data_IF_010158224360
#
_entry.id   IF_010158224360
#
_cell.length_a   1.000
_cell.length_b   1.000
_cell.length_c   1.000
_cell.angle_alpha   90.00
_cell.angle_beta   90.00
_cell.angle_gamma   90.00
#
_symmetry.space_group_name_H-M   'P 1'
#
loop_
_entity.id
_entity.type
_entity.pdbx_description
1 polymer ?
#
# COMPACT_ATOMS: atom_id res chain seq x y z
N UNK A 1 13.73 -12.14 8.87
CA UNK A 1 13.83 -12.33 7.55
C UNK A 1 12.84 -11.76 7.01
N UNK A 2 12.38 -11.67 5.75
CA UNK A 2 11.26 -11.24 4.73
C UNK A 2 11.43 -12.20 3.70
N UNK A 3 9.81 -12.27 3.62
CA UNK A 3 9.83 -13.56 2.28
C UNK A 3 8.60 -13.03 1.70
N UNK A 4 8.88 -13.44 0.49
CA UNK A 4 8.08 -13.04 -0.84
C UNK A 4 7.94 -14.43 -1.80
N UNK A 5 6.50 -14.94 -2.07
CA UNK A 5 6.31 -15.65 -2.75
C UNK A 5 6.36 -15.25 -4.80
N UNK A 6 7.01 -15.96 -5.03
CA UNK A 6 7.42 -15.88 -6.77
C UNK A 6 7.36 -16.37 -7.61
N UNK A 7 6.82 -16.68 -8.69
CA UNK A 7 7.49 -17.81 -9.59
C UNK A 7 8.53 -18.31 -9.77
N UNK A 8 8.57 -19.57 -9.95
CA UNK A 8 9.73 -20.13 -10.49
C UNK A 8 11.19 -19.55 -11.23
N UNK A 9 11.96 -19.86 -10.89
CA UNK A 9 12.93 -18.96 -11.89
C UNK A 9 13.54 -18.00 -11.68
N UNK A 10 13.43 -17.31 -10.66
CA UNK A 10 13.51 -15.67 -9.87
C UNK A 10 14.90 -16.26 -9.15
N UNK A 11 15.75 -16.95 -8.71
CA UNK A 11 16.70 -17.14 -7.98
C UNK A 11 17.60 -16.31 -8.21
N UNK A 12 18.31 -15.56 -7.50
CA UNK A 12 19.27 -15.01 -7.46
C UNK A 12 19.28 -13.53 -9.11
N UNK A 13 18.46 -13.55 -9.23
CA UNK A 13 17.79 -12.07 -10.57
C UNK A 13 17.72 -10.86 -9.34
N UNK A 14 18.42 -9.94 -10.00
CA UNK A 14 18.29 -8.83 -9.39
C UNK A 14 16.76 -7.63 -9.91
N UNK A 15 15.90 -7.45 -8.99
CA UNK A 15 14.94 -7.06 -9.95
C UNK A 15 15.04 -5.24 -8.98
N UNK A 16 14.54 -4.21 -10.39
CA UNK A 16 14.45 -3.25 -9.96
C UNK A 16 13.89 -2.28 -9.74
N UNK A 17 13.64 -1.10 -9.03
CA UNK A 17 12.57 -0.29 -8.25
C UNK A 17 11.67 -0.20 -9.76
N UNK A 18 10.25 -0.07 -9.95
CA UNK A 18 9.83 0.17 -11.83
C UNK A 18 9.48 2.08 -11.31
N UNK A 19 9.90 2.50 -12.51
CA UNK A 19 9.31 4.12 -12.32
C UNK A 19 7.64 4.64 -12.56
N UNK A 20 7.13 3.23 -12.90
CA UNK A 20 5.83 3.21 -13.14
C UNK A 20 4.85 3.20 -11.39
N UNK A 21 3.93 3.91 -11.38
CA UNK A 21 3.36 3.87 -10.08
C UNK A 21 2.34 2.31 -10.52
N UNK A 22 2.65 1.97 -9.49
CA UNK A 22 1.52 0.67 -9.57
C UNK A 22 0.28 0.69 -8.99
N UNK A 23 -0.75 0.44 -9.52
CA UNK A 23 -1.79 0.39 -8.64
C UNK A 23 -1.90 -0.75 -8.11
N UNK A 24 -2.61 -0.68 -6.40
CA UNK A 24 -3.03 -1.29 -5.78
C UNK A 24 -4.32 -2.89 -6.36
N UNK A 25 -3.40 -4.03 -5.83
CA UNK A 25 -3.99 -5.17 -6.56
C UNK A 25 -5.21 -5.51 -5.35
N UNK A 26 -5.60 -5.10 -4.49
CA UNK A 26 -6.17 -5.54 -3.08
C UNK A 26 -6.89 -4.08 -2.43
N UNK A 27 -6.48 -3.12 -2.66
CA UNK A 27 -7.20 -2.16 -1.93
C UNK A 27 -7.77 -1.01 -2.64
N UNK A 28 -9.50 -0.33 -2.30
CA UNK A 28 -9.78 0.47 -3.21
C UNK A 28 -9.14 1.93 -3.82
N UNK A 29 -8.77 2.08 -4.59
CA UNK A 29 -8.41 2.95 -5.46
C UNK A 29 -8.43 4.70 -4.43
N UNK A 30 -9.13 4.59 -4.31
CA UNK A 30 -9.39 5.70 -3.36
C UNK A 30 -9.10 5.59 -1.89
N UNK A 31 -9.03 4.63 -1.31
CA UNK A 31 -8.35 4.73 -0.52
C UNK A 31 -6.73 4.20 -0.07
N UNK A 32 -6.18 4.05 -1.27
CA UNK A 32 -4.78 4.31 -1.54
C UNK A 32 -4.20 5.45 -1.80
N UNK A 33 -5.02 5.97 -2.83
CA UNK A 33 -5.08 7.62 -2.79
C UNK A 33 -5.03 8.13 -1.47
N UNK A 34 -5.58 8.05 -0.28
CA UNK A 34 -5.95 8.73 0.35
C UNK A 34 -4.92 8.55 1.79
N UNK A 35 -4.23 7.59 1.43
CA UNK A 35 -3.30 6.91 2.26
C UNK A 35 -2.13 7.60 1.99
N UNK A 36 -1.34 7.42 0.39
CA UNK A 36 -0.60 8.44 -0.16
C UNK A 36 -0.68 9.75 0.49
N UNK A 37 -2.06 10.50 0.32
CA UNK A 37 -1.84 11.92 0.65
C UNK A 37 -1.55 12.13 2.56
N UNK A 38 -2.02 11.05 3.36
CA UNK A 38 -1.37 11.24 4.49
C UNK A 38 -0.36 10.57 4.61
N UNK A 39 0.62 10.09 4.00
CA UNK A 39 1.68 9.55 4.03
C UNK A 39 3.02 10.36 4.94
N UNK A 40 3.37 9.80 5.93
CA UNK A 40 4.52 10.69 6.58
C UNK A 40 5.71 10.54 5.88
N UNK A 41 6.35 11.78 5.67
CA UNK A 41 7.90 11.49 5.75
C UNK A 41 8.56 10.45 6.12
N UNK A 42 9.09 9.98 5.56
CA UNK A 42 10.45 8.54 5.61
C UNK A 42 9.70 7.34 5.70
N UNK A 43 8.33 7.24 5.34
CA UNK A 43 7.36 6.13 5.59
C UNK A 43 7.83 5.83 3.87
N UNK A 44 7.98 4.60 3.31
CA UNK A 44 8.01 4.02 1.98
C UNK A 44 6.93 4.75 1.31
N UNK A 45 6.86 4.33 0.00
CA UNK A 45 5.84 4.67 -0.51
C UNK A 45 5.36 3.32 -1.44
N UNK A 46 4.15 3.22 -1.33
CA UNK A 46 3.13 2.21 -1.12
C UNK A 46 3.29 1.30 -3.42
N UNK A 47 3.11 2.58 -3.80
CA UNK A 47 3.24 2.24 -4.98
C UNK A 47 4.45 1.69 -5.82
N UNK A 48 5.33 2.11 -5.17
CA UNK A 48 7.57 1.79 -5.48
C UNK A 48 7.85 0.54 -4.40
N UNK A 49 6.67 0.30 -3.65
CA UNK A 49 6.90 -1.10 -2.79
C UNK A 49 7.08 -2.11 -3.17
N UNK A 50 7.81 -3.32 -2.98
CA UNK A 50 7.81 -4.66 -2.96
C UNK A 50 6.83 -4.75 -1.53
N UNK A 51 6.12 -5.67 -1.42
CA UNK A 51 5.10 -6.20 -0.53
C UNK A 51 5.59 -7.62 -0.01
N UNK A 52 6.09 -8.24 1.10
CA UNK A 52 6.47 -9.00 1.89
C UNK A 52 6.23 -9.20 3.35
N UNK A 53 6.27 -10.40 3.43
CA UNK A 53 6.08 -11.21 4.70
C UNK A 53 6.76 -11.36 5.63
N UNK A 54 6.26 -11.59 7.16
CA UNK A 54 7.15 -12.16 7.93
C UNK A 54 7.98 -13.75 8.10
N UNK A 55 6.60 -13.85 7.33
CA UNK A 55 7.03 -15.85 7.23
C UNK A 55 6.24 -16.23 6.11
N UNK A 56 7.08 -17.63 5.87
CA UNK A 56 6.79 -17.79 4.37
C UNK A 56 5.40 -17.92 4.15
N UNK A 57 4.32 -18.68 5.48
CA UNK A 57 3.68 -19.61 5.34
C UNK A 57 2.49 -18.40 4.43
N UNK A 58 2.75 -16.92 5.35
CA UNK A 58 1.99 -15.91 4.63
C UNK A 58 2.66 -15.25 3.54
N UNK A 59 3.88 -15.51 3.33
CA UNK A 59 4.17 -14.75 2.01
C UNK A 59 3.00 -15.90 0.76
N UNK A 60 3.07 -16.79 0.72
CA UNK A 60 2.61 -17.80 0.40
C UNK A 60 1.06 -17.76 -0.06
N UNK A 61 0.05 -17.69 1.29
CA UNK A 61 -1.38 -17.33 1.25
C UNK A 61 -2.18 -15.95 0.65
N UNK A 62 -0.95 -14.89 0.79
CA UNK A 62 -1.34 -13.87 0.25
C UNK A 62 -0.59 -13.40 -1.36
N UNK A 63 0.53 -14.66 -1.46
CA UNK A 63 0.92 -14.34 -3.74
C UNK A 63 -0.20 -14.63 -4.57
N UNK A 64 -0.42 -14.36 -5.60
CA UNK A 64 -1.17 -14.86 -7.03
C UNK A 64 -0.85 -16.20 -7.50
N UNK A 65 0.39 -16.45 -6.73
CA UNK A 65 0.89 -17.68 -7.00
C UNK A 65 0.73 -18.97 -6.19
N UNK A 66 0.24 -18.84 -5.03
CA UNK A 66 -0.12 -19.88 -4.00
C UNK A 66 0.81 -21.36 -3.95
N UNK A 67 -0.02 -22.46 -4.26
CA UNK A 67 0.83 -22.88 -4.42
C UNK A 67 2.20 -23.75 -5.30
N UNK A 68 1.81 -23.43 -6.02
CA UNK A 68 2.63 -22.97 -7.11
C UNK A 68 3.88 -22.00 -7.08
N UNK A 69 3.71 -21.55 -6.33
CA UNK A 69 4.91 -20.30 -6.27
C UNK A 69 6.43 -20.91 -5.29
N UNK A 70 7.22 -20.49 -5.37
CA UNK A 70 8.49 -20.91 -4.41
C UNK A 70 8.68 -19.36 -3.61
N UNK A 71 9.51 -19.39 -2.84
CA UNK A 71 9.47 -18.67 -1.29
C UNK A 71 10.72 -18.22 -1.38
N UNK A 72 10.80 -16.95 -1.65
CA UNK A 72 12.16 -16.37 -0.94
C UNK A 72 12.25 -15.55 -0.31
N UNK A 73 13.58 -15.78 0.46
CA UNK A 73 14.04 -14.65 1.24
C UNK A 73 14.16 -13.09 0.32
N UNK A 74 13.80 -12.48 0.77
CA UNK A 74 14.06 -10.60 -0.01
C UNK A 74 15.46 -9.76 0.63
N UNK A 75 16.18 -9.58 -0.06
CA UNK A 75 17.59 -8.77 0.45
C UNK A 75 17.48 -7.39 -1.04
N UNK A 76 17.44 -6.48 -0.04
CA UNK A 76 17.20 -5.23 -1.21
C UNK A 76 19.04 -5.00 -0.63
N UNK A 77 19.16 -4.31 -2.24
CA UNK A 77 20.42 -3.89 -2.26
C UNK A 77 20.43 -2.17 -2.44
N UNK A 78 21.48 -1.86 -1.37
CA UNK A 78 21.41 -0.41 -1.40
C UNK A 78 20.58 0.11 0.08
N UNK A 79 20.47 1.73 -0.23
CA UNK A 79 19.23 2.09 0.82
C UNK A 79 17.64 1.77 0.88
N UNK A 80 17.30 1.52 1.72
CA UNK A 80 15.97 0.93 1.73
C UNK A 80 14.95 1.65 3.06
N UNK A 81 14.17 1.80 2.59
CA UNK A 81 12.79 2.36 3.31
C UNK A 81 12.02 0.77 3.81
N UNK A 82 11.75 1.11 4.88
CA UNK A 82 10.77 -0.67 5.53
C UNK A 82 9.64 0.02 6.68
N UNK A 83 8.64 -0.09 6.35
CA UNK A 83 7.45 -0.26 7.19
C UNK A 83 6.73 -1.26 7.29
N UNK A 84 6.12 -2.00 8.82
CA UNK A 84 5.05 -2.98 8.83
C UNK A 84 3.76 -2.57 9.07
N UNK A 85 3.02 -3.20 8.61
CA UNK A 85 1.10 -2.90 9.28
C UNK A 85 1.65 -4.16 10.43
N UNK A 86 0.28 -4.21 10.87
CA UNK A 86 -0.21 -5.12 12.39
C UNK A 86 -1.06 -6.25 11.03
N UNK A 87 -2.08 -5.85 9.96
CA UNK A 87 -2.68 -6.37 8.91
C UNK A 87 -1.63 -7.11 8.46
N UNK A 88 -2.21 -8.77 8.20
CA UNK A 88 -1.19 -9.73 7.08
C UNK A 88 -1.28 -9.15 5.90
N UNK A 89 -2.29 -8.55 5.41
CA UNK A 89 -2.72 -7.73 4.26
C UNK A 89 -3.14 -6.49 4.35
N UNK A 90 -2.59 -5.28 3.94
CA UNK A 90 -3.11 -3.95 3.70
C UNK A 90 -4.98 -3.71 3.47
N UNK A 91 -5.69 -4.99 2.46
CA UNK A 91 -6.96 -5.01 2.17
C UNK A 91 -8.16 -5.37 3.45
N UNK A 92 -7.02 -5.83 4.70
CA UNK A 92 -7.83 -6.11 5.74
C UNK A 92 -7.64 -4.77 6.87
N UNK A 93 -7.01 -3.38 6.41
CA UNK A 93 -7.05 -2.71 7.40
C UNK A 93 -8.47 -1.75 7.49
N UNK A 94 -8.77 -1.58 8.17
CA UNK A 94 -10.05 -0.93 9.22
C UNK A 94 -10.56 0.38 7.56
N UNK A 95 -9.16 1.08 7.26
CA UNK A 95 -9.38 2.37 6.29
C UNK A 95 -10.68 1.86 4.79
N UNK A 96 -10.13 0.41 4.66
CA UNK A 96 -10.41 -0.29 3.40
C UNK A 96 -11.97 -0.34 3.46
N UNK A 97 -12.80 -0.21 4.65
CA UNK A 97 -14.08 -0.23 5.01
C UNK A 97 -14.39 0.82 5.21
N UNK A 98 -13.60 1.94 6.25
CA UNK A 98 -14.27 2.97 6.78
C UNK A 98 -14.08 4.13 5.99
N UNK A 99 -13.08 4.40 5.25
CA UNK A 99 -12.76 5.50 4.65
C UNK A 99 -14.41 5.60 3.15
N UNK A 100 -14.63 4.66 2.83
CA UNK A 100 -15.53 4.99 1.74
C UNK A 100 -16.58 4.70 2.44
N UNK A 101 -17.16 4.20 3.58
CA UNK A 101 -18.55 4.83 4.33
C UNK A 101 -18.51 6.20 5.04
N UNK A 102 -16.86 6.70 5.38
CA UNK A 102 -17.29 8.23 5.72
C UNK A 102 -17.02 9.36 4.59
N UNK A 103 -16.55 8.58 3.40
CA UNK A 103 -17.24 9.58 2.07
C UNK A 103 -18.11 9.93 1.85
N UNK A 104 -18.84 8.31 1.96
CA UNK A 104 -20.71 8.54 1.94
C UNK A 104 -21.56 9.39 2.67
N UNK A 105 -20.76 9.15 3.98
CA UNK A 105 -21.86 10.12 5.00
C UNK A 105 -21.19 11.48 4.80
N UNK A 106 -20.37 11.80 4.73
CA UNK A 106 -19.63 13.52 4.67
C UNK A 106 -20.40 14.33 3.27
N UNK A 107 -20.37 13.21 1.89
CA UNK A 107 -21.13 13.45 0.89
C UNK A 107 -22.11 13.84 0.78
N UNK A 108 -22.76 12.46 1.41
CA UNK A 108 -24.19 12.68 1.37
C UNK A 108 -24.71 11.49 0.67
N UNK A 109 -26.05 11.32 0.89
CA UNK A 109 -26.54 10.20 -1.09
C UNK A 109 -26.56 10.97 -2.05
N UNK A 110 -26.17 9.73 -2.79
CA UNK A 110 -25.67 10.24 -4.70
C UNK A 110 -24.87 10.74 -5.05
N UNK A 111 -23.68 10.80 -3.89
CA UNK A 111 -22.27 10.99 -4.14
C UNK A 111 -22.00 10.13 -5.44
N UNK A 112 -21.99 9.17 -5.15
CA UNK A 112 -21.78 7.74 -6.35
C UNK A 112 -22.52 8.06 -7.27
N UNK A 113 -23.36 8.59 -7.52
CA UNK A 113 -23.97 8.93 -9.10
C UNK A 113 -23.45 10.01 -9.67
N UNK A 114 -22.89 10.82 -8.94
CA UNK A 114 -22.06 12.01 -9.57
C UNK A 114 -20.01 11.45 -9.94
N UNK A 115 -19.77 10.07 -10.02
CA UNK A 115 -18.62 9.93 -10.51
C UNK A 115 -18.52 9.56 -11.63
N UNK A 116 -19.72 9.69 -12.72
CA UNK A 116 -19.74 9.34 -14.06
C UNK A 116 -19.33 10.55 -14.62
N UNK A 117 -18.76 12.35 -14.13
CA UNK A 117 -18.61 12.87 -15.02
C UNK A 117 -17.07 13.02 -14.68
N UNK A 118 -16.47 13.09 -15.66
CA UNK A 118 -14.91 13.06 -15.81
C UNK A 118 -14.36 14.31 -14.70
N UNK A 119 -15.44 15.45 -14.77
CA UNK A 119 -14.59 16.51 -14.49
C UNK A 119 -15.07 17.01 -12.64
N UNK A 120 -15.85 15.88 -12.01
CA UNK A 120 -16.00 15.90 -11.05
C UNK A 120 -14.75 15.41 -9.70
N UNK A 121 -15.20 16.08 -8.66
CA UNK A 121 -13.51 16.28 -8.30
C UNK A 121 -13.43 14.58 -7.14
N UNK A 122 -14.61 14.16 -6.47
CA UNK A 122 -15.33 12.99 -6.46
C UNK A 122 -14.73 11.90 -7.01
N UNK A 123 -14.92 11.92 -8.84
CA UNK A 123 -14.71 10.75 -9.44
C UNK A 123 -13.32 11.08 -9.51
N UNK A 124 -12.66 11.50 -9.20
CA UNK A 124 -11.19 11.85 -9.75
C UNK A 124 -10.34 10.86 -8.50
N UNK A 125 -10.71 11.25 -6.80
CA UNK A 125 -10.01 10.09 -6.51
C UNK A 125 -10.33 8.67 -6.48
N UNK A 126 -11.01 8.35 -7.36
CA UNK A 126 -11.17 7.18 -7.91
C UNK A 126 -9.91 6.65 -8.83
N UNK A 127 -9.27 7.40 -9.33
CA UNK A 127 -7.98 7.58 -10.01
C UNK A 127 -6.95 6.71 -9.77
N UNK A 128 -6.89 5.84 -10.24
CA UNK A 128 -5.47 4.73 -9.88
C UNK A 128 -4.37 5.48 -9.81
N UNK A 129 -3.62 5.94 -8.33
CA UNK A 129 -2.33 6.41 -8.21
C UNK A 129 -2.11 7.81 -8.27
N UNK A 130 -2.98 8.50 -8.02
CA UNK A 130 -2.21 10.00 -7.87
C UNK A 130 -1.50 10.00 -6.73
N UNK A 131 -0.60 10.87 -7.36
CA UNK A 131 0.44 11.35 -5.95
C UNK A 131 -0.33 12.45 -4.99
N UNK A 132 0.63 12.41 -4.07
CA UNK A 132 0.49 13.13 -2.90
C UNK A 132 -0.28 14.90 -3.38
N UNK A 133 0.13 15.15 -4.07
CA UNK A 133 0.01 16.75 -4.85
C UNK A 133 -1.21 16.65 -5.78
N UNK A 134 -1.70 15.98 -6.05
CA UNK A 134 -3.19 15.78 -7.50
C UNK A 134 -3.96 15.40 -5.90
N UNK A 135 -3.75 14.28 -4.75
CA UNK A 135 -5.17 14.45 -3.72
C UNK A 135 -5.22 15.44 -2.90
N UNK A 136 -4.32 16.34 -2.99
CA UNK A 136 -4.18 17.44 -2.03
C UNK A 136 -5.02 18.97 -2.99
N UNK A 137 -4.78 18.65 -4.09
CA UNK A 137 -5.11 19.60 -5.13
C UNK A 137 -6.79 19.39 -5.57
N UNK A 138 -7.00 17.94 -5.51
CA UNK A 138 -8.89 17.56 -5.49
C UNK A 138 -9.35 18.34 -4.03
N UNK A 139 -9.06 18.04 -2.93
CA UNK A 139 -9.03 18.16 -1.81
C UNK A 139 -9.31 19.56 -1.46
N UNK A 140 -9.12 20.74 -2.00
CA UNK A 140 -9.04 21.97 -2.33
C UNK A 140 -10.24 22.80 -3.47
N UNK A 141 -10.95 21.60 -3.98
CA UNK A 141 -12.28 21.86 -4.54
C UNK A 141 -13.94 20.95 -4.10
N UNK A 142 -14.10 22.04 -3.76
CA UNK A 142 -16.15 21.88 -3.33
C UNK A 142 -16.38 20.90 -4.14
N UNK A 143 -17.06 19.55 -3.62
CA UNK A 143 -17.34 19.57 -2.09
C UNK A 143 -16.21 18.93 -1.67
N UNK A 144 -15.09 18.53 -1.79
CA UNK A 144 -13.92 17.84 -0.92
C UNK A 144 -13.22 18.86 0.27
N UNK A 145 -13.37 19.47 -0.45
CA UNK A 145 -13.04 20.83 0.15
C UNK A 145 -13.13 21.16 2.08
N UNK A 146 -14.76 20.80 1.79
CA UNK A 146 -15.27 21.19 3.09
C UNK A 146 -15.58 19.90 3.97
N UNK A 147 -15.35 19.03 3.81
CA UNK A 147 -14.70 17.86 4.36
C UNK A 147 -13.26 16.82 4.30
N UNK A 148 -12.91 17.81 4.36
CA UNK A 148 -11.01 17.60 3.79
C UNK A 148 -10.50 17.22 5.69
N UNK A 149 -10.69 18.28 6.33
CA UNK A 149 -9.82 18.09 7.76
C UNK A 149 -10.40 16.44 8.22
N UNK A 150 -12.01 16.34 7.84
CA UNK A 150 -12.46 14.98 8.74
C UNK A 150 -12.16 14.02 7.89
N UNK A 151 -11.48 14.08 6.78
CA UNK A 151 -11.23 13.13 6.20
C UNK A 151 -9.88 12.89 6.49
N UNK A 152 -9.33 13.94 6.70
CA UNK A 152 -7.65 13.34 7.59
C UNK A 152 -7.74 12.67 8.63
N UNK A 153 -8.63 12.89 9.47
CA UNK A 153 -8.52 12.53 10.50
C UNK A 153 -9.19 11.08 10.68
N UNK A 154 -10.07 10.90 9.63
CA UNK A 154 -10.42 9.18 9.26
C UNK A 154 -9.70 8.53 9.24
N UNK A 155 -8.53 8.60 8.13
CA UNK A 155 -7.01 8.00 7.83
C UNK A 155 -6.12 7.73 9.21
N UNK A 156 -6.39 6.49 9.47
CA UNK A 156 -5.39 5.64 10.49
C UNK A 156 -4.42 4.55 9.98
N UNK A 157 -4.29 4.51 8.85
CA UNK A 157 -3.11 3.20 7.86
C UNK A 157 -1.92 3.71 8.49
N UNK A 158 -1.11 5.03 8.74
CA UNK A 158 -0.25 5.18 8.80
C UNK A 158 0.37 5.49 10.68
N UNK A 159 -0.50 5.66 11.55
CA UNK A 159 -1.01 5.78 12.63
C UNK A 159 -0.62 4.46 13.42
N UNK A 160 -0.91 3.26 12.53
CA UNK A 160 -0.88 1.24 13.11
C UNK A 160 0.56 1.05 12.42
N UNK A 161 1.01 1.65 11.30
CA UNK A 161 2.39 1.25 10.63
C UNK A 161 3.79 1.83 11.42
N UNK A 162 4.81 0.93 11.65
CA UNK A 162 5.82 0.99 11.77
C UNK A 162 7.28 0.40 11.31
N UNK A 163 8.06 2.12 11.33
CA UNK A 163 9.17 2.14 10.45
C UNK A 163 10.16 0.57 11.48
N UNK A 164 10.78 0.06 10.54
CA UNK A 164 12.71 -0.72 10.76
C UNK A 164 13.38 -0.39 10.04
N UNK A 165 14.95 -1.11 10.96
CA UNK A 165 15.87 -0.66 9.60
C UNK A 165 15.60 -2.51 9.19
N UNK A 166 16.40 -2.58 8.61
CA UNK A 166 16.41 -4.44 8.07
C UNK A 166 17.96 -4.65 9.26
N UNK A 167 17.89 -6.16 9.81
CA UNK A 167 18.22 -7.09 10.35
C UNK A 167 18.29 -6.53 11.70
N UNK A 168 16.97 -5.46 12.13
CA UNK A 168 16.29 -5.39 13.38
C UNK A 168 15.28 -6.39 13.61
N UNK A 169 14.93 -6.79 15.04
CA UNK A 169 13.38 -7.53 15.08
C UNK A 169 12.28 -7.34 14.48
N UNK A 170 11.49 -7.28 14.05
CA UNK A 170 10.28 -6.94 13.27
C UNK A 170 9.40 -6.60 14.77
N UNK A 171 8.63 -4.98 13.78
CA UNK A 171 7.81 -4.64 15.36
C UNK A 171 6.45 -5.74 15.37
N UNK A 172 6.38 -6.42 14.25
CA UNK A 172 5.07 -7.52 14.37
C UNK A 172 5.39 -8.81 13.68
N UNK A 173 4.73 -10.07 14.84
CA UNK A 173 5.16 -11.41 14.52
C UNK A 173 4.56 -11.88 12.80
N UNK A 174 3.36 -11.09 12.70
CA UNK A 174 2.55 -11.10 11.59
C UNK A 174 2.36 -9.74 10.86
N UNK A 175 2.03 -9.67 9.56
CA UNK A 175 1.74 -8.38 9.08
C UNK A 175 2.49 -7.92 7.87
N UNK A 176 1.82 -7.19 7.30
CA UNK A 176 2.62 -6.99 5.62
C UNK A 176 3.54 -6.21 5.92
N UNK A 177 4.40 -6.46 5.38
CA UNK A 177 5.50 -5.43 5.09
C UNK A 177 5.91 -4.53 3.84
N UNK A 178 6.23 -3.09 3.43
CA UNK A 178 6.09 -2.63 2.52
C UNK A 178 7.67 -2.37 2.25
N UNK A 179 8.29 -2.54 1.49
CA UNK A 179 10.04 -2.29 1.26
C UNK A 179 10.24 -1.67 -0.06
N UNK A 180 10.70 -0.49 0.02
CA UNK A 180 10.89 0.72 -0.84
C UNK A 180 12.58 0.88 -1.23
N UNK A 181 13.29 0.35 -1.82
CA UNK A 181 14.24 -0.06 -2.37
C UNK A 181 14.56 0.49 -3.90
N UNK A 182 15.91 0.95 -4.18
CA UNK A 182 16.09 1.04 -5.69
C UNK A 182 16.10 -0.14 -6.20
N UNK A 183 16.69 -1.21 -5.72
CA UNK A 183 16.54 -2.76 -6.27
C UNK A 183 16.74 -3.42 -5.15
N UNK A 184 15.79 -5.03 -5.47
CA UNK A 184 16.53 -6.58 -4.35
C UNK A 184 16.53 -7.60 -4.87
N UNK A 185 16.81 -8.29 -4.47
CA UNK A 185 17.67 -9.97 -5.01
C UNK A 185 16.49 -10.86 -4.33
N UNK A 186 16.10 -11.55 -4.92
CA UNK A 186 15.64 -13.23 -4.43
C UNK A 186 16.24 -13.99 -3.89
N UNK A 187 16.56 -14.54 -2.60
CA UNK A 187 17.18 -15.75 -2.38
C UNK A 187 16.45 -17.02 -1.58
N UNK A 188 17.01 -18.22 -2.57
CA UNK A 188 16.19 -19.00 -2.45
C UNK A 188 16.46 -19.25 -0.89
N UNK A 189 14.95 -20.13 -0.08
CA UNK A 189 14.74 -20.09 1.08
C UNK A 189 15.01 -22.28 0.97
N UNK A 190 15.64 -22.37 1.77
CA UNK A 190 15.93 -23.89 1.38
C UNK A 190 14.74 -24.37 2.71
N UNK A 191 14.55 -24.97 1.57
CA UNK A 191 13.40 -25.52 2.21
C UNK A 191 13.11 -27.10 2.78
#
# INVERSE_FOLDING_TARGET
MIYRCESKGREGKVFEKRDSRRPPGNVPYVVDNLWEWKRPEGFPNRRHSLFASPKPELARKYSQYGDNGVIYAVEPLGECLLAQIKEEDARYHKDCRNLTKSLIRLLGKGWADKLVEEKDPIAALWVPCLEKQEVEGLLKIEPLASIREELWDSITFWETAKIFALGKPLPFGEGEIMMESEAWKLIPCDQ
#
